data_IF_603102715307
#
_entry.id   IF_603102715307
#
_cell.length_a   1.000
_cell.length_b   1.000
_cell.length_c   1.000
_cell.angle_alpha   90.00
_cell.angle_beta   90.00
_cell.angle_gamma   90.00
#
_symmetry.space_group_name_H-M   'P 1'
#
loop_
_entity.id
_entity.type
_entity.pdbx_description
1 polymer ?
#
# COMPACT_ATOMS: atom_id res chain seq x y z
N UNK A 1 -25.60 88.21 93.28
CA UNK A 1 -26.63 89.47 92.45
C UNK A 1 -27.73 89.18 91.94
N UNK A 2 -28.69 88.33 92.14
CA UNK A 2 -30.41 89.19 92.07
C UNK A 2 -30.89 88.53 90.51
N UNK A 3 -32.10 87.37 91.13
CA UNK A 3 -33.04 87.90 91.60
C UNK A 3 -33.81 87.85 89.92
N UNK A 4 -34.64 87.30 89.20
CA UNK A 4 -36.19 87.00 90.20
C UNK A 4 -36.97 86.26 89.11
N UNK A 5 -37.94 85.01 89.94
CA UNK A 5 -39.11 85.02 89.72
C UNK A 5 -39.85 85.59 88.95
N UNK A 6 -40.74 84.64 87.59
CA UNK A 6 -42.46 84.09 88.22
C UNK A 6 -43.07 83.27 87.24
N UNK A 7 -43.39 82.33 87.41
CA UNK A 7 -45.04 81.70 87.79
C UNK A 7 -45.59 82.28 86.62
N UNK A 8 -46.92 81.60 85.86
CA UNK A 8 -47.95 81.48 86.13
C UNK A 8 -48.07 80.23 85.27
N UNK A 9 -49.18 79.37 85.67
CA UNK A 9 -50.43 78.26 85.48
C UNK A 9 -51.07 78.56 84.63
N UNK A 10 -51.81 77.46 83.95
CA UNK A 10 -53.12 77.40 83.83
C UNK A 10 -53.03 76.82 81.98
N UNK A 11 -53.99 76.16 81.67
CA UNK A 11 -54.87 74.59 81.82
C UNK A 11 -54.69 73.64 81.08
N UNK A 12 -55.46 72.72 81.03
CA UNK A 12 -55.72 71.51 80.05
C UNK A 12 -57.45 71.93 79.39
N UNK A 13 -57.27 71.54 78.20
CA UNK A 13 -57.88 69.96 78.08
C UNK A 13 -57.55 69.35 77.35
N UNK A 14 -58.49 67.60 77.47
CA UNK A 14 -58.19 66.20 76.62
C UNK A 14 -59.10 67.11 75.33
N UNK A 15 -58.71 66.17 74.57
CA UNK A 15 -58.94 65.80 73.38
C UNK A 15 -58.71 63.99 72.54
N UNK A 16 -59.34 63.44 72.97
CA UNK A 16 -58.78 61.47 72.61
C UNK A 16 -59.48 61.79 71.16
N UNK A 17 -58.86 61.35 70.03
CA UNK A 17 -59.18 59.98 68.94
C UNK A 17 -58.06 60.27 68.07
N UNK A 18 -57.89 58.99 67.64
CA UNK A 18 -57.10 58.60 66.39
C UNK A 18 -55.86 57.89 66.31
N UNK A 19 -55.75 57.08 67.45
CA UNK A 19 -54.63 56.37 66.55
C UNK A 19 -54.58 54.50 65.86
N UNK A 20 -55.94 54.54 65.52
CA UNK A 20 -56.15 53.32 64.60
C UNK A 20 -55.83 53.38 63.38
N UNK A 21 -55.82 54.38 62.97
CA UNK A 21 -55.45 54.46 60.88
C UNK A 21 -53.90 54.88 60.71
N UNK A 22 -53.26 55.07 61.78
CA UNK A 22 -51.64 55.05 60.98
C UNK A 22 -50.95 53.49 61.22
N UNK A 23 -51.63 52.71 62.23
CA UNK A 23 -51.19 51.25 62.36
C UNK A 23 -51.18 50.14 60.97
N UNK A 24 -52.57 50.40 60.36
CA UNK A 24 -53.14 49.69 59.34
C UNK A 24 -52.27 50.58 57.93
N UNK A 25 -52.10 51.53 57.58
CA UNK A 25 -51.43 52.33 56.84
C UNK A 25 -49.33 51.48 56.96
N UNK A 26 -49.04 51.52 58.40
CA UNK A 26 -47.41 50.35 58.26
C UNK A 26 -47.27 49.45 58.14
N UNK A 27 -48.74 48.71 58.47
CA UNK A 27 -48.84 46.86 57.76
C UNK A 27 -48.84 46.86 56.54
N UNK A 28 -49.81 47.68 56.05
CA UNK A 28 -49.37 47.79 54.47
C UNK A 28 -48.33 48.29 53.94
N UNK A 29 -48.11 49.45 54.49
CA UNK A 29 -46.37 49.62 53.65
C UNK A 29 -45.45 48.27 54.21
N UNK A 30 -45.36 47.75 55.66
CA UNK A 30 -44.35 46.58 55.41
C UNK A 30 -44.95 45.52 54.89
N UNK A 31 -46.28 45.09 54.36
CA UNK A 31 -46.50 43.93 53.37
C UNK A 31 -46.12 44.12 52.21
N UNK A 32 -45.93 46.27 51.54
CA UNK A 32 -45.83 46.15 50.12
C UNK A 32 -44.09 45.79 50.01
N UNK A 33 -43.41 46.16 51.22
CA UNK A 33 -41.89 46.12 51.32
C UNK A 33 -41.25 44.70 51.60
N UNK A 34 -42.16 43.88 51.89
CA UNK A 34 -41.93 42.13 52.09
C UNK A 34 -42.40 41.78 50.65
N UNK A 35 -43.31 42.27 49.67
CA UNK A 35 -43.39 41.53 48.72
C UNK A 35 -42.43 42.10 47.93
N UNK A 36 -41.81 43.68 47.68
CA UNK A 36 -40.74 43.99 47.10
C UNK A 36 -39.69 42.78 47.72
N UNK A 37 -39.05 43.07 48.27
CA UNK A 37 -37.64 41.97 48.86
C UNK A 37 -38.09 40.32 48.42
N UNK A 38 -39.31 40.19 48.39
CA UNK A 38 -39.69 38.73 47.65
C UNK A 38 -39.82 38.31 46.56
N UNK A 39 -40.03 39.74 45.67
CA UNK A 39 -39.81 40.04 44.09
C UNK A 39 -38.44 39.69 44.01
N UNK A 40 -37.53 40.56 44.95
CA UNK A 40 -36.38 41.00 44.11
C UNK A 40 -35.31 39.81 44.73
N UNK A 41 -35.84 39.06 45.90
CA UNK A 41 -35.45 37.67 46.11
C UNK A 41 -35.70 36.44 45.52
N UNK A 42 -36.99 36.41 44.31
CA UNK A 42 -36.76 35.86 43.39
C UNK A 42 -36.24 35.76 42.16
N UNK A 43 -36.13 37.20 41.72
CA UNK A 43 -35.43 38.01 40.57
C UNK A 43 -33.75 37.57 40.53
N UNK A 44 -33.11 37.53 41.87
CA UNK A 44 -31.92 37.52 41.94
C UNK A 44 -32.00 35.74 41.81
N UNK A 45 -32.70 35.24 43.04
CA UNK A 45 -32.74 33.76 42.67
C UNK A 45 -32.43 33.38 40.92
N UNK A 46 -33.29 33.70 40.09
CA UNK A 46 -33.37 33.50 38.91
C UNK A 46 -32.68 33.81 38.47
N UNK A 47 -31.80 35.01 38.44
CA UNK A 47 -30.75 35.72 38.00
C UNK A 47 -28.96 34.61 38.50
N UNK A 48 -29.03 34.35 39.46
CA UNK A 48 -28.02 33.20 40.03
C UNK A 48 -28.42 31.86 39.54
N UNK A 49 -29.57 31.37 39.30
CA UNK A 49 -29.53 30.18 38.88
C UNK A 49 -29.67 30.03 37.40
N UNK A 50 -30.19 30.90 36.50
CA UNK A 50 -29.89 31.13 35.43
C UNK A 50 -28.83 31.66 34.55
N UNK A 51 -28.40 32.87 35.04
CA UNK A 51 -27.60 33.62 34.14
C UNK A 51 -26.08 33.38 34.51
N UNK A 52 -26.13 33.35 35.82
CA UNK A 52 -24.32 32.97 36.36
C UNK A 52 -23.90 31.90 36.39
N UNK A 53 -23.86 30.88 35.17
CA UNK A 53 -23.62 30.01 34.70
C UNK A 53 -22.37 29.62 33.50
N UNK A 54 -22.00 30.85 33.28
CA UNK A 54 -20.80 30.77 32.74
C UNK A 54 -19.56 30.97 33.20
N UNK A 55 -18.40 29.95 32.84
CA UNK A 55 -17.31 29.61 33.30
C UNK A 55 -16.38 30.26 31.94
N UNK A 56 -15.34 31.01 32.79
CA UNK A 56 -14.64 32.07 31.25
C UNK A 56 -12.72 31.79 31.65
N UNK A 57 -12.00 31.22 30.80
CA UNK A 57 -10.84 31.25 30.90
C UNK A 57 -10.33 31.90 29.64
N UNK A 58 -8.65 32.61 30.44
CA UNK A 58 -7.62 33.14 29.48
C UNK A 58 -6.75 32.46 29.06
N UNK A 59 -6.92 31.16 29.17
CA UNK A 59 -5.72 30.55 29.00
C UNK A 59 -6.52 29.56 27.55
N UNK A 60 -6.46 29.98 26.89
CA UNK A 60 -7.18 29.24 25.75
C UNK A 60 -6.32 29.47 24.55
N UNK A 61 -5.99 28.65 23.89
CA UNK A 61 -4.87 28.56 22.52
C UNK A 61 -5.37 27.86 21.58
N UNK A 62 -5.63 28.43 20.34
CA UNK A 62 -6.04 27.98 18.83
C UNK A 62 -4.93 26.59 18.25
N UNK A 63 -5.40 25.86 18.13
CA UNK A 63 -4.59 23.98 17.34
C UNK A 63 -4.86 24.04 15.97
N UNK A 64 -4.59 23.49 15.55
CA UNK A 64 -4.74 22.87 14.36
C UNK A 64 -3.80 21.41 14.20
N UNK A 65 -4.23 20.52 13.91
CA UNK A 65 -3.62 19.48 13.17
C UNK A 65 -3.16 19.61 11.82
N UNK A 66 -1.58 19.77 11.65
CA UNK A 66 -0.39 20.45 11.01
C UNK A 66 -0.11 19.69 10.23
N UNK A 67 -0.13 19.10 8.90
CA UNK A 67 0.27 18.41 8.01
C UNK A 67 2.06 18.59 7.60
N UNK A 68 2.71 18.30 8.11
CA UNK A 68 4.48 17.74 8.08
C UNK A 68 4.44 17.41 6.78
N UNK A 69 5.30 18.08 6.32
CA UNK A 69 5.76 18.18 4.64
C UNK A 69 7.19 17.73 4.78
N UNK A 70 7.67 16.46 4.48
CA UNK A 70 8.98 15.69 4.36
C UNK A 70 8.89 15.16 3.00
N UNK A 71 10.75 15.27 2.66
CA UNK A 71 10.88 14.41 1.65
C UNK A 71 11.11 12.93 1.51
N UNK A 72 10.66 12.52 0.74
CA UNK A 72 10.60 10.47 0.84
C UNK A 72 11.56 10.25 -0.02
N UNK A 73 12.40 11.13 -1.12
CA UNK A 73 13.71 10.89 -1.95
C UNK A 73 14.69 11.52 -1.19
N UNK A 74 15.82 11.18 -1.54
CA UNK A 74 17.02 12.03 -1.87
C UNK A 74 17.45 12.65 -3.46
N UNK A 75 17.66 13.75 -2.86
CA UNK A 75 18.15 15.10 -4.29
C UNK A 75 18.85 16.71 -3.41
N UNK A 76 18.92 17.07 -4.73
CA UNK A 76 18.62 18.72 -4.57
C UNK A 76 17.18 19.19 -5.30
N UNK A 77 16.86 20.11 -4.57
CA UNK A 77 15.81 20.96 -4.71
C UNK A 77 15.76 22.08 -5.96
N UNK A 78 15.20 21.55 -7.15
CA UNK A 78 15.19 22.50 -8.34
C UNK A 78 14.33 23.24 -8.22
N UNK A 79 13.53 23.64 -8.01
CA UNK A 79 12.24 24.38 -7.58
C UNK A 79 11.89 24.34 -6.41
N UNK A 80 11.02 25.52 -5.52
CA UNK A 80 10.07 25.74 -4.55
C UNK A 80 9.30 26.60 -5.09
N UNK A 81 7.62 26.32 -5.50
CA UNK A 81 7.47 26.91 -6.14
C UNK A 81 6.06 27.40 -5.31
N UNK A 82 6.39 27.82 -3.99
CA UNK A 82 5.69 28.21 -2.78
C UNK A 82 5.98 29.56 -2.07
N UNK A 83 5.51 29.90 -1.60
CA UNK A 83 5.93 30.89 -0.17
C UNK A 83 5.05 30.66 1.14
N UNK A 84 5.76 31.33 2.54
CA UNK A 84 5.76 31.16 3.30
C UNK A 84 4.16 32.04 3.31
N UNK A 85 2.96 31.70 3.86
CA UNK A 85 1.28 32.55 4.29
C UNK A 85 1.25 32.79 3.11
N UNK A 86 0.93 31.55 1.59
CA UNK A 86 0.37 30.92 0.56
C UNK A 86 -0.32 29.78 0.88
N UNK A 87 -1.65 29.96 0.74
CA UNK A 87 -2.92 29.20 0.78
C UNK A 87 -2.50 28.11 -0.49
N UNK A 88 -2.77 27.05 -0.20
CA UNK A 88 -2.55 25.87 -1.35
C UNK A 88 -3.94 24.86 -1.16
N UNK A 89 -4.04 24.33 -1.95
CA UNK A 89 -5.07 23.23 -2.04
C UNK A 89 -4.64 21.87 -2.39
N UNK A 90 -5.29 20.71 -1.71
CA UNK A 90 -4.44 19.36 -1.79
C UNK A 90 -4.19 19.29 -3.76
N UNK A 91 -2.68 18.63 -3.32
CA UNK A 91 -2.37 18.04 -4.98
C UNK A 91 -1.50 19.11 -5.26
N UNK A 92 -1.47 20.28 -5.19
CA UNK A 92 -0.61 21.70 -5.31
C UNK A 92 0.61 21.11 -5.42
N UNK A 93 1.51 21.56 -6.50
CA UNK A 93 2.93 21.57 -6.01
C UNK A 93 3.73 22.26 -5.32
N UNK A 94 4.71 22.10 -4.60
CA UNK A 94 4.88 22.58 -3.54
C UNK A 94 6.26 22.93 -3.93
N UNK A 95 7.02 21.65 -4.31
CA UNK A 95 8.74 21.62 -4.58
C UNK A 95 8.93 20.59 -5.85
N UNK A 96 9.88 20.87 -6.45
CA UNK A 96 10.47 20.16 -6.93
C UNK A 96 11.94 19.30 -7.30
N UNK A 97 11.87 18.16 -6.52
CA UNK A 97 13.43 17.98 -6.76
C UNK A 97 13.96 17.08 -7.81
N UNK A 98 15.79 17.44 -8.47
CA UNK A 98 15.90 16.77 -9.62
C UNK A 98 15.76 15.95 -9.68
N UNK A 99 15.29 16.08 -10.63
CA UNK A 99 14.77 13.97 -11.22
C UNK A 99 15.43 13.63 -12.06
N UNK A 100 16.91 13.73 -12.43
CA UNK A 100 17.76 13.16 -13.29
C UNK A 100 18.07 12.09 -13.09
N UNK A 101 18.37 11.65 -11.87
CA UNK A 101 18.99 10.66 -10.81
C UNK A 101 17.62 9.48 -10.82
N UNK A 102 16.44 9.73 -10.62
CA UNK A 102 15.47 8.81 -10.74
C UNK A 102 15.16 8.73 -12.21
N UNK A 103 15.21 9.41 -13.36
CA UNK A 103 15.28 9.44 -14.53
C UNK A 103 16.26 7.79 -15.11
N UNK A 104 17.43 8.06 -14.59
CA UNK A 104 18.22 7.45 -14.80
C UNK A 104 18.15 5.55 -13.96
N UNK A 105 18.21 5.98 -13.05
CA UNK A 105 17.58 4.36 -12.15
C UNK A 105 16.33 3.99 -12.83
N UNK A 106 15.06 4.52 -12.97
CA UNK A 106 14.05 3.70 -13.94
C UNK A 106 14.27 3.74 -15.36
N UNK A 107 15.37 4.26 -16.23
CA UNK A 107 15.78 3.59 -17.23
C UNK A 107 16.91 2.39 -17.23
N UNK A 108 17.53 2.30 -16.03
CA UNK A 108 18.41 1.50 -16.05
C UNK A 108 17.29 -0.32 -15.82
N UNK A 109 16.36 -0.05 -15.00
CA UNK A 109 15.60 -0.92 -14.37
C UNK A 109 14.43 -1.09 -15.90
N UNK A 110 14.09 -0.06 -16.39
CA UNK A 110 13.30 -0.56 -17.81
C UNK A 110 14.44 -1.27 -18.42
N UNK A 111 15.36 -1.41 -18.40
CA UNK A 111 16.66 -1.98 -19.34
C UNK A 111 16.59 -3.44 -18.90
N UNK A 112 17.04 -3.72 -17.40
CA UNK A 112 17.22 -4.57 -16.50
C UNK A 112 15.75 -5.67 -16.74
N UNK A 113 14.57 -4.99 -16.95
CA UNK A 113 13.25 -6.01 -17.51
C UNK A 113 13.31 -6.27 -18.94
N UNK A 114 13.76 -5.55 -19.38
CA UNK A 114 14.21 -6.02 -20.71
C UNK A 114 14.84 -7.08 -21.51
N UNK A 115 15.71 -7.05 -20.43
CA UNK A 115 17.16 -8.02 -20.27
C UNK A 115 16.29 -9.60 -19.92
N UNK A 116 15.38 -9.34 -18.50
CA UNK A 116 15.12 -10.64 -18.30
C UNK A 116 13.85 -11.29 -18.96
N UNK A 117 13.17 -10.52 -19.90
CA UNK A 117 11.93 -10.29 -20.90
C UNK A 117 13.02 -11.65 -21.60
N UNK A 118 13.94 -10.98 -22.84
CA UNK A 118 14.58 -11.47 -23.43
C UNK A 118 15.43 -12.73 -23.37
N UNK A 119 15.58 -13.02 -22.32
CA UNK A 119 16.16 -14.12 -21.72
C UNK A 119 15.12 -15.45 -21.64
N UNK A 120 13.74 -15.30 -20.84
CA UNK A 120 12.75 -16.12 -20.83
C UNK A 120 12.76 -16.37 -22.78
N UNK A 121 12.27 -15.37 -22.81
CA UNK A 121 12.21 -15.66 -24.82
C UNK A 121 13.81 -16.72 -25.48
N UNK A 122 14.90 -16.35 -25.11
CA UNK A 122 16.05 -17.08 -25.91
C UNK A 122 15.68 -18.75 -25.01
N UNK A 123 15.40 -18.63 -23.42
CA UNK A 123 14.96 -20.20 -23.44
C UNK A 123 14.00 -20.68 -23.80
N UNK A 124 13.23 -20.14 -24.12
CA UNK A 124 11.40 -20.61 -24.86
C UNK A 124 12.24 -20.90 -26.28
N UNK A 125 12.70 -20.65 -27.52
CA UNK A 125 13.16 -20.78 -28.15
C UNK A 125 14.10 -21.62 -28.59
N UNK A 126 14.90 -21.94 -27.66
CA UNK A 126 16.17 -22.88 -27.29
C UNK A 126 15.35 -24.25 -26.85
N UNK A 127 14.16 -24.35 -25.91
CA UNK A 127 13.24 -25.38 -25.76
C UNK A 127 12.70 -25.49 -27.49
N UNK A 128 11.75 -24.98 -27.88
CA UNK A 128 11.46 -24.89 -29.42
C UNK A 128 12.71 -25.92 -30.61
N UNK A 129 13.85 -25.59 -30.37
CA UNK A 129 14.98 -26.01 -30.93
C UNK A 129 15.04 -27.67 -30.60
N UNK A 130 15.36 -27.80 -29.15
CA UNK A 130 15.70 -29.13 -28.34
C UNK A 130 14.31 -29.75 -29.18
N UNK A 131 13.05 -29.60 -28.85
CA UNK A 131 11.38 -30.37 -29.71
C UNK A 131 12.51 -30.87 -30.87
N UNK A 132 12.50 -29.99 -32.15
CA UNK A 132 13.11 -30.03 -33.38
C UNK A 132 13.81 -31.36 -33.15
N UNK A 133 15.05 -31.23 -32.49
CA UNK A 133 16.06 -32.42 -32.64
C UNK A 133 15.43 -33.58 -32.24
N UNK A 134 14.46 -33.33 -30.95
CA UNK A 134 13.65 -35.02 -30.54
C UNK A 134 13.30 -35.48 -31.70
N UNK A 135 12.45 -34.81 -32.49
CA UNK A 135 11.63 -35.04 -33.64
C UNK A 135 12.63 -36.16 -34.50
N UNK A 136 13.86 -35.04 -34.76
CA UNK A 136 14.60 -35.96 -36.03
C UNK A 136 15.43 -37.56 -35.19
N UNK A 137 15.19 -37.56 -33.91
CA UNK A 137 15.84 -38.70 -33.31
C UNK A 137 14.25 -39.64 -33.53
N UNK A 138 13.45 -39.51 -33.34
CA UNK A 138 12.09 -40.24 -33.33
C UNK A 138 12.19 -40.76 -35.00
N UNK A 139 12.84 -39.75 -35.96
CA UNK A 139 13.13 -40.32 -37.62
C UNK A 139 13.77 -41.23 -37.48
N UNK A 140 14.82 -41.04 -37.01
CA UNK A 140 15.85 -41.99 -36.40
C UNK A 140 15.67 -43.25 -36.14
N UNK A 141 14.69 -43.70 -35.27
CA UNK A 141 14.02 -44.39 -35.06
C UNK A 141 13.34 -45.41 -35.78
N UNK A 142 12.68 -44.75 -36.67
CA UNK A 142 11.86 -45.20 -37.79
C UNK A 142 12.30 -45.68 -38.91
N UNK A 143 13.27 -45.33 -39.06
CA UNK A 143 14.84 -45.48 -40.18
C UNK A 143 15.23 -46.70 -39.72
N UNK A 144 15.79 -46.82 -38.48
CA UNK A 144 16.61 -48.61 -37.60
C UNK A 144 15.39 -49.25 -37.40
N UNK A 145 14.02 -49.16 -37.08
CA UNK A 145 12.89 -50.14 -37.17
C UNK A 145 12.88 -50.45 -38.45
N UNK A 146 13.07 -50.12 -39.78
CA UNK A 146 13.11 -50.06 -41.09
C UNK A 146 14.17 -51.33 -41.25
N UNK A 147 15.16 -50.96 -41.13
CA UNK A 147 16.17 -51.97 -40.82
C UNK A 147 16.23 -52.85 -40.49
N UNK A 148 15.34 -53.16 -38.87
CA UNK A 148 15.68 -54.43 -37.99
C UNK A 148 14.35 -55.01 -38.91
N UNK A 149 13.25 -54.70 -39.74
CA UNK A 149 12.10 -55.25 -40.17
C UNK A 149 13.34 -56.32 -41.54
N UNK A 150 13.85 -55.63 -42.08
CA UNK A 150 14.86 -55.78 -43.42
C UNK A 150 15.58 -57.22 -42.86
N UNK A 151 16.52 -56.94 -42.37
CA UNK A 151 17.45 -57.75 -41.78
C UNK A 151 16.61 -59.01 -41.11
N UNK A 152 15.33 -58.99 -40.40
CA UNK A 152 14.63 -59.68 -39.69
C UNK A 152 14.37 -60.64 -41.20
N UNK A 153 13.87 -60.27 -42.03
CA UNK A 153 13.39 -60.86 -43.64
C UNK A 153 14.25 -61.59 -44.17
N UNK A 154 15.40 -61.07 -44.06
CA UNK A 154 16.80 -61.73 -44.77
C UNK A 154 16.91 -62.84 -43.61
N UNK A 155 16.99 -62.70 -42.55
CA UNK A 155 17.31 -63.92 -41.34
C UNK A 155 16.15 -65.02 -41.87
N UNK A 156 14.79 -64.74 -41.77
CA UNK A 156 13.86 -65.95 -42.02
C UNK A 156 13.91 -66.30 -43.24
N UNK A 157 14.33 -66.09 -44.70
CA UNK A 157 14.29 -65.97 -46.13
C UNK A 157 15.71 -67.14 -45.70
N UNK A 158 16.74 -67.21 -45.21
CA UNK A 158 17.83 -68.11 -44.74
C UNK A 158 17.41 -69.22 -44.32
N UNK A 159 17.25 -68.65 -42.74
CA UNK A 159 16.49 -70.07 -42.03
C UNK A 159 15.32 -71.02 -42.89
N UNK A 160 14.37 -70.42 -43.68
CA UNK A 160 13.33 -71.16 -44.47
C UNK A 160 14.52 -72.02 -45.67
N UNK A 161 15.72 -71.66 -45.52
CA UNK A 161 16.11 -72.43 -46.98
C UNK A 161 17.07 -73.20 -46.89
N UNK A 162 17.94 -73.10 -45.26
CA UNK A 162 18.39 -74.20 -44.50
C UNK A 162 17.55 -75.50 -44.43
N UNK A 163 16.24 -75.13 -43.61
CA UNK A 163 15.30 -75.97 -43.37
C UNK A 163 15.07 -77.18 -44.53
N UNK A 164 14.52 -76.38 -45.54
CA UNK A 164 14.62 -76.82 -47.02
C UNK A 164 15.94 -77.83 -47.48
N UNK A 165 16.96 -76.99 -47.15
CA UNK A 165 18.17 -78.42 -47.46
C UNK A 165 18.59 -78.99 -46.61
N UNK A 166 18.19 -79.04 -45.25
CA UNK A 166 18.28 -79.93 -44.17
C UNK A 166 16.96 -81.47 -44.67
N UNK A 167 15.92 -81.13 -44.95
CA UNK A 167 15.20 -82.09 -45.75
C UNK A 167 15.71 -82.90 -46.59
N UNK A 168 16.16 -82.05 -47.90
CA UNK A 168 16.69 -82.47 -48.67
C UNK A 168 18.12 -83.66 -48.67
N UNK A 169 19.02 -82.99 -47.88
CA UNK A 169 19.87 -83.53 -47.21
C UNK A 169 19.48 -85.12 -46.22
N UNK A 170 18.60 -85.37 -46.23
CA UNK A 170 18.23 -86.36 -45.30
C UNK A 170 18.20 -87.19 -46.46
N UNK A 171 17.78 -87.09 -47.55
CA UNK A 171 17.63 -88.20 -48.78
C UNK A 171 18.47 -88.21 -49.84
N UNK A 172 19.57 -87.44 -49.38
CA UNK A 172 20.76 -88.02 -50.23
C UNK A 172 20.99 -86.55 -51.54
N UNK A 173 19.69 -85.72 -51.39
CA UNK A 173 19.45 -85.32 -52.80
C UNK A 173 20.62 -83.73 -53.09
N UNK A 174 21.54 -83.36 -51.58
CA UNK A 174 22.26 -82.23 -51.52
C UNK A 174 23.49 -82.64 -50.59
N UNK A 175 24.28 -81.88 -50.72
CA UNK A 175 25.91 -82.34 -50.89
C UNK A 175 25.96 -81.83 -49.35
N UNK A 176 27.14 -81.92 -48.43
CA UNK A 176 27.46 -81.59 -47.14
C UNK A 176 27.79 -79.60 -47.12
N UNK A 177 28.43 -79.71 -48.21
CA UNK A 177 29.07 -78.45 -48.30
C UNK A 177 27.66 -77.69 -48.44
N UNK A 178 27.13 -77.74 -49.68
CA UNK A 178 25.34 -77.09 -49.76
C UNK A 178 25.27 -76.62 -48.36
N UNK A 179 24.63 -77.63 -47.43
CA UNK A 179 24.31 -77.72 -46.27
C UNK A 179 24.99 -76.31 -45.02
N UNK A 180 26.19 -76.95 -45.40
CA UNK A 180 27.23 -75.87 -44.40
C UNK A 180 27.12 -74.52 -45.00
N UNK A 181 26.84 -74.16 -46.46
CA UNK A 181 26.86 -73.39 -47.03
C UNK A 181 25.65 -72.68 -46.56
N UNK A 182 24.56 -73.42 -46.11
CA UNK A 182 23.26 -72.62 -45.93
C UNK A 182 23.33 -72.33 -44.25
N UNK A 183 23.87 -73.05 -43.40
CA UNK A 183 24.25 -72.91 -42.11
C UNK A 183 24.87 -71.92 -42.03
N UNK A 184 25.92 -71.34 -42.76
CA UNK A 184 26.63 -69.94 -42.65
C UNK A 184 26.22 -68.83 -43.35
N UNK A 185 25.29 -68.98 -43.95
CA UNK A 185 24.00 -67.85 -44.18
C UNK A 185 23.48 -67.52 -43.50
N UNK A 186 22.89 -68.30 -42.55
CA UNK A 186 22.01 -68.49 -41.45
C UNK A 186 22.46 -67.47 -40.30
N UNK A 187 23.51 -67.72 -40.07
CA UNK A 187 24.54 -67.35 -38.89
C UNK A 187 25.24 -65.74 -39.70
N UNK A 188 25.12 -65.86 -40.78
CA UNK A 188 25.63 -64.23 -41.14
C UNK A 188 24.26 -63.59 -41.15
N UNK A 189 23.19 -63.89 -41.32
CA UNK A 189 21.64 -63.13 -41.41
C UNK A 189 21.16 -63.10 -40.02
N UNK A 190 21.51 -63.93 -39.03
CA UNK A 190 21.43 -63.74 -37.48
C UNK A 190 22.39 -62.56 -37.07
N UNK A 191 23.92 -62.30 -37.39
CA UNK A 191 24.53 -61.52 -37.36
C UNK A 191 24.22 -60.52 -37.64
N UNK A 192 23.94 -59.87 -38.69
CA UNK A 192 23.09 -58.62 -39.55
C UNK A 192 21.86 -58.27 -38.86
N UNK A 193 21.01 -59.22 -38.27
CA UNK A 193 19.94 -58.59 -37.49
C UNK A 193 20.08 -58.66 -35.99
N UNK A 194 21.20 -59.16 -35.53
CA UNK A 194 21.80 -58.91 -34.42
C UNK A 194 22.27 -56.87 -34.24
N UNK A 195 23.04 -56.75 -35.47
CA UNK A 195 23.22 -55.23 -35.61
C UNK A 195 22.28 -54.50 -35.74
N UNK A 196 21.39 -54.90 -36.97
CA UNK A 196 20.35 -54.03 -37.00
C UNK A 196 19.27 -53.98 -35.30
N UNK A 197 19.56 -54.76 -34.55
CA UNK A 197 18.56 -54.63 -33.54
C UNK A 197 19.68 -53.51 -32.05
N UNK A 198 21.06 -53.76 -32.64
CA UNK A 198 21.43 -52.86 -31.88
C UNK A 198 21.71 -51.78 -32.39
N UNK A 199 21.30 -51.21 -33.57
CA UNK A 199 21.33 -50.08 -33.81
C UNK A 199 19.58 -49.42 -34.00
N UNK A 200 19.06 -50.16 -33.55
CA UNK A 200 17.45 -49.70 -33.02
C UNK A 200 17.67 -49.20 -31.91
N UNK A 201 18.74 -49.88 -30.68
CA UNK A 201 18.63 -49.58 -29.64
C UNK A 201 19.58 -48.42 -29.19
N UNK A 202 20.25 -48.43 -29.97
CA UNK A 202 21.36 -46.85 -29.97
C UNK A 202 20.28 -45.73 -30.53
N UNK A 203 19.73 -45.90 -31.61
CA UNK A 203 18.73 -44.74 -31.60
C UNK A 203 17.50 -44.13 -30.75
N UNK A 204 16.91 -45.06 -30.45
CA UNK A 204 16.10 -45.01 -28.90
C UNK A 204 16.60 -44.60 -27.55
N UNK A 205 18.59 -44.68 -27.56
CA UNK A 205 18.93 -44.47 -26.48
C UNK A 205 18.80 -42.61 -26.67
N UNK A 206 19.57 -42.81 -28.18
CA UNK A 206 19.99 -41.17 -28.51
C UNK A 206 18.71 -39.93 -28.21
N UNK A 207 17.38 -41.07 -28.82
CA UNK A 207 16.35 -39.88 -28.55
C UNK A 207 16.41 -39.71 -26.86
N UNK A 208 15.89 -40.77 -26.33
CA UNK A 208 16.28 -40.77 -24.69
C UNK A 208 16.94 -39.32 -24.59
N UNK A 209 17.86 -39.74 -24.29
CA UNK A 209 18.97 -38.70 -24.26
C UNK A 209 18.56 -36.92 -24.86
N UNK A 210 18.04 -36.86 -25.98
CA UNK A 210 17.71 -35.81 -26.46
C UNK A 210 16.16 -34.98 -25.78
N UNK A 211 15.35 -35.91 -25.22
CA UNK A 211 14.36 -36.16 -24.70
C UNK A 211 14.62 -35.38 -23.14
N UNK A 212 15.68 -36.23 -22.44
CA UNK A 212 16.18 -35.61 -20.92
C UNK A 212 16.82 -33.79 -21.00
N UNK A 213 17.59 -33.78 -22.24
CA UNK A 213 18.23 -32.62 -22.62
C UNK A 213 16.84 -31.51 -22.70
N UNK A 214 15.86 -31.46 -23.46
CA UNK A 214 14.53 -31.08 -23.27
C UNK A 214 14.11 -30.99 -22.04
N UNK A 215 13.94 -31.66 -21.49
CA UNK A 215 13.32 -31.97 -20.23
C UNK A 215 14.03 -30.85 -19.65
N UNK A 216 15.21 -30.96 -19.45
CA UNK A 216 16.01 -29.85 -18.51
C UNK A 216 16.09 -28.64 -18.56
N UNK A 217 16.10 -28.02 -20.14
CA UNK A 217 15.75 -27.09 -20.84
C UNK A 217 14.54 -26.23 -20.08
N UNK A 218 13.51 -27.56 -20.28
CA UNK A 218 11.93 -26.96 -20.08
C UNK A 218 11.67 -26.52 -18.49
N UNK A 219 12.31 -27.43 -17.80
CA UNK A 219 12.47 -26.98 -16.27
C UNK A 219 12.30 -25.86 -15.68
N UNK A 220 13.41 -25.23 -16.55
CA UNK A 220 13.45 -23.90 -16.31
C UNK A 220 12.22 -22.42 -16.58
N UNK A 221 11.50 -22.94 -17.63
CA UNK A 221 10.07 -22.22 -18.03
C UNK A 221 8.86 -22.87 -17.60
N UNK A 222 8.94 -24.20 -17.15
CA UNK A 222 8.16 -25.17 -16.88
C UNK A 222 6.63 -24.86 -15.99
N UNK A 223 5.63 -23.77 -16.18
CA UNK A 223 4.39 -23.40 -15.27
C UNK A 223 4.64 -22.02 -15.27
N UNK A 224 5.30 -21.15 -15.80
CA UNK A 224 5.49 -19.94 -16.03
C UNK A 224 5.41 -18.98 -17.02
N UNK A 225 4.76 -18.12 -17.48
CA UNK A 225 4.82 -17.31 -18.33
C UNK A 225 5.78 -16.11 -18.40
N UNK A 226 6.13 -15.43 -19.98
CA UNK A 226 7.48 -14.22 -19.61
C UNK A 226 6.96 -13.51 -18.31
N UNK A 227 5.51 -13.36 -18.17
CA UNK A 227 4.93 -11.82 -16.98
C UNK A 227 5.53 -12.84 -15.72
N UNK A 228 5.25 -14.15 -15.19
CA UNK A 228 5.17 -14.96 -14.39
C UNK A 228 6.65 -15.07 -14.16
N UNK A 229 7.48 -15.38 -14.79
CA UNK A 229 9.03 -15.74 -14.24
C UNK A 229 9.76 -14.94 -13.28
N UNK A 230 9.86 -15.80 -11.99
CA UNK A 230 10.56 -14.95 -11.00
C UNK A 230 11.55 -13.97 -11.72
N UNK A 231 12.32 -13.95 -11.96
CA UNK A 231 13.47 -12.55 -12.56
C UNK A 231 12.58 -11.77 -13.33
N UNK A 232 11.79 -11.89 -13.74
CA UNK A 232 10.92 -10.71 -14.91
C UNK A 232 10.18 -10.15 -13.55
N UNK A 233 9.41 -10.58 -12.95
CA UNK A 233 8.52 -9.90 -11.79
C UNK A 233 9.38 -9.50 -11.03
N UNK A 234 10.86 -10.02 -10.16
CA UNK A 234 12.21 -8.87 -9.45
C UNK A 234 11.89 -7.45 -10.57
N UNK A 235 12.24 -7.54 -11.54
CA UNK A 235 12.59 -6.61 -12.39
C UNK A 235 11.47 -5.68 -12.67
N UNK A 236 10.37 -6.54 -12.90
CA UNK A 236 9.20 -5.52 -12.88
C UNK A 236 9.13 -4.56 -11.88
N UNK A 237 9.15 -5.14 -10.51
CA UNK A 237 9.46 -4.66 -9.13
C UNK A 237 10.02 -3.78 -9.27
N UNK A 238 11.69 -3.23 -9.56
CA UNK A 238 12.42 -2.38 -9.95
C UNK A 238 12.22 -1.23 -10.38
N UNK A 239 11.21 -1.48 -11.92
CA UNK A 239 10.43 -0.83 -12.63
C UNK A 239 9.80 0.28 -11.57
N UNK A 240 8.70 -0.27 -10.82
CA UNK A 240 7.52 -0.04 -9.89
C UNK A 240 8.24 0.99 -9.20
N UNK A 241 9.59 0.61 -8.34
CA UNK A 241 9.89 1.05 -7.45
C UNK A 241 10.85 2.73 -7.74
N UNK A 242 11.63 2.20 -9.46
CA UNK A 242 11.86 3.33 -9.74
C UNK A 242 11.15 4.71 -9.90
N UNK A 243 9.81 4.02 -11.08
CA UNK A 243 8.70 4.94 -11.40
C UNK A 243 8.53 5.71 -9.41
N UNK A 244 7.80 5.03 -8.90
CA UNK A 244 7.22 5.58 -7.61
C UNK A 244 8.56 6.59 -6.99
N UNK A 245 9.47 6.61 -7.05
CA UNK A 245 10.75 7.30 -6.66
C UNK A 245 10.74 8.49 -7.25
N UNK A 246 10.37 8.04 -8.23
CA UNK A 246 10.49 9.32 -9.82
C UNK A 246 9.21 10.67 -9.56
N UNK A 247 7.94 9.50 -9.13
CA UNK A 247 7.09 11.15 -8.61
C UNK A 247 7.12 11.51 -7.78
N UNK A 248 8.02 10.73 -6.68
CA UNK A 248 8.40 11.49 -5.12
C UNK A 248 9.26 12.58 -5.23
N UNK A 249 9.93 12.46 -6.59
CA UNK A 249 10.63 14.18 -6.85
C UNK A 249 9.58 14.99 -6.99
N UNK A 250 8.13 14.96 -7.48
CA UNK A 250 7.22 16.00 -7.47
C UNK A 250 6.61 16.38 -5.88
N UNK A 251 6.81 17.07 -4.53
CA UNK A 251 5.99 17.28 -3.65
C UNK A 251 4.87 17.76 -3.92
N UNK A 252 3.78 17.21 -3.38
CA UNK A 252 2.46 18.10 -3.63
C UNK A 252 1.58 18.04 -2.03
N UNK A 253 0.51 18.98 -2.06
CA UNK A 253 0.14 19.18 -0.47
C UNK A 253 -0.52 18.20 -0.27
N UNK A 254 -0.81 17.61 0.99
CA UNK A 254 -1.68 16.29 1.39
C UNK A 254 -3.32 16.61 1.71
N UNK A 255 -3.19 18.13 2.04
CA UNK A 255 -4.36 18.82 2.35
C UNK A 255 -4.45 20.34 2.45
N UNK A 256 -5.58 20.85 2.12
CA UNK A 256 -5.75 22.69 1.70
C UNK A 256 -4.89 23.03 3.15
N UNK A 257 -4.65 23.86 2.79
CA UNK A 257 -4.30 25.14 3.75
C UNK A 257 -3.36 26.32 3.79
N UNK A 258 -2.36 26.54 4.44
CA UNK A 258 -1.47 27.84 4.60
C UNK A 258 -0.44 27.06 5.09
N UNK A 259 0.86 27.61 4.14
CA UNK A 259 2.11 27.07 4.21
C UNK A 259 2.81 27.79 5.66
N UNK A 260 3.27 27.15 6.29
CA UNK A 260 4.31 28.07 7.56
C UNK A 260 5.32 27.19 7.74
N UNK A 261 6.36 27.62 8.30
CA UNK A 261 7.81 27.06 8.58
C UNK A 261 8.42 26.67 7.47
N UNK A 262 8.59 27.43 6.30
CA UNK A 262 9.02 26.36 4.81
C UNK A 262 10.73 26.95 5.07
N UNK A 263 11.16 25.65 5.60
CA UNK A 263 12.72 25.71 6.00
C UNK A 263 13.77 25.04 4.94
N UNK A 264 13.20 24.95 3.71
CA UNK A 264 13.58 24.33 2.36
C UNK A 264 13.97 25.67 1.26
N UNK A 265 15.29 25.56 0.61
CA UNK A 265 15.66 26.63 -0.35
C UNK A 265 16.02 25.88 -1.52
N UNK A 266 16.16 26.76 -3.22
CA UNK A 266 16.69 26.14 -3.72
C UNK A 266 18.10 25.85 -3.88
N UNK A 267 18.74 24.31 -5.00
CA UNK A 267 19.78 23.80 -4.57
C UNK A 267 20.18 23.29 -3.38
N UNK A 268 19.43 23.30 -1.90
CA UNK A 268 19.37 23.03 -0.63
C UNK A 268 19.50 21.25 -1.45
N UNK A 269 20.53 20.13 -0.85
CA UNK A 269 19.95 18.56 -0.77
C UNK A 269 19.34 18.33 0.49
N UNK A 270 18.31 17.39 -0.20
CA UNK A 270 17.40 16.92 1.19
C UNK A 270 17.76 15.16 1.02
N UNK A 271 17.46 14.88 2.23
CA UNK A 271 16.95 12.87 2.54
C UNK A 271 16.05 12.58 3.09
N UNK A 272 15.73 11.45 2.48
CA UNK A 272 14.46 11.21 3.37
C UNK A 272 14.05 11.81 4.87
N UNK A 273 13.09 11.62 5.52
CA UNK A 273 12.41 11.90 6.28
C UNK A 273 13.09 13.90 6.78
N UNK A 274 13.58 14.47 5.70
CA UNK A 274 13.88 15.84 5.85
C UNK A 274 12.62 17.05 5.69
N UNK A 275 11.94 17.59 7.08
CA UNK A 275 11.26 18.60 6.94
C UNK A 275 11.16 19.97 6.26
N UNK A 276 10.48 20.21 5.00
CA UNK A 276 10.54 21.19 4.66
C UNK A 276 9.74 22.58 4.78
N UNK A 277 9.02 22.01 5.36
CA UNK A 277 7.41 22.80 5.59
C UNK A 277 6.47 22.30 6.26
N UNK A 278 5.75 23.02 6.70
CA UNK A 278 4.23 23.12 7.76
C UNK A 278 2.61 23.59 6.15
N UNK A 279 1.82 22.15 5.85
CA UNK A 279 0.56 22.95 6.02
C UNK A 279 -0.46 23.35 7.22
N UNK A 280 -0.98 24.18 7.79
CA UNK A 280 -1.97 24.37 8.61
C UNK A 280 -3.19 24.44 8.04
N UNK A 281 -4.39 23.02 8.29
CA UNK A 281 -5.26 23.44 7.49
C UNK A 281 -6.45 24.53 8.28
N UNK A 282 -7.26 25.50 7.44
CA UNK A 282 -7.73 26.71 8.40
C UNK A 282 -8.97 25.77 8.48
N UNK A 283 -9.77 25.14 7.88
CA UNK A 283 -11.07 24.03 8.41
C UNK A 283 -11.38 23.36 9.10
N UNK A 284 -9.87 22.82 9.83
CA UNK A 284 -10.46 21.90 11.25
C UNK A 284 -9.27 22.68 12.28
N UNK A 285 -9.94 23.67 12.75
CA UNK A 285 -9.07 24.64 13.85
C UNK A 285 -9.86 24.03 15.21
N UNK A 286 -9.35 23.73 15.82
CA UNK A 286 -9.59 23.54 17.48
C UNK A 286 -9.08 24.32 18.54
N UNK A 287 -10.20 24.61 19.79
CA UNK A 287 -9.32 25.47 20.74
C UNK A 287 -9.46 24.49 22.37
N UNK A 288 -7.57 24.80 22.41
CA UNK A 288 -7.65 24.09 23.42
C UNK A 288 -7.80 25.06 24.56
N UNK A 289 -8.96 24.91 25.64
CA UNK A 289 -9.38 25.50 26.38
C UNK A 289 -8.72 25.19 27.77
N UNK A 290 -8.00 25.80 28.57
CA UNK A 290 -7.44 25.02 29.73
C UNK A 290 -8.09 25.99 30.94
N UNK A 291 -8.98 24.65 31.79
CA UNK A 291 -9.87 25.39 32.85
C UNK A 291 -9.06 24.77 34.25
N UNK A 292 -9.22 25.89 35.37
CA UNK A 292 -8.77 24.94 36.65
C UNK A 292 -9.62 24.18 37.13
N UNK A 293 -9.11 23.32 37.79
CA UNK A 293 -9.98 22.17 38.87
C UNK A 293 -11.04 22.14 39.01
N UNK A 294 -11.17 23.56 40.10
CA UNK A 294 -12.45 23.99 40.56
C UNK A 294 -13.62 24.51 39.37
N UNK A 295 -13.11 24.91 38.39
CA UNK A 295 -14.36 25.42 37.45
C UNK A 295 -14.72 24.60 36.48
N UNK A 296 -14.04 22.60 36.47
CA UNK A 296 -14.51 21.93 35.32
C UNK A 296 -15.79 21.05 36.22
N UNK A 297 -16.12 21.12 37.83
CA UNK A 297 -17.42 21.35 38.14
C UNK A 297 -18.48 21.62 37.00
N UNK A 298 -18.90 22.77 36.63
CA UNK A 298 -19.76 23.43 35.48
C UNK A 298 -19.83 23.00 34.02
N UNK A 299 -18.24 22.52 33.78
CA UNK A 299 -18.19 22.25 32.33
C UNK A 299 -19.13 20.81 32.12
N UNK A 300 -19.35 20.61 30.95
CA UNK A 300 -20.11 19.37 30.48
C UNK A 300 -19.95 19.47 28.65
N UNK A 301 -20.00 18.22 28.49
CA UNK A 301 -19.99 18.41 26.70
C UNK A 301 -20.98 18.56 26.16
N UNK A 302 -21.14 19.54 24.63
CA UNK A 302 -22.29 19.74 24.46
C UNK A 302 -22.85 21.57 24.89
N UNK A 303 -22.01 21.45 25.50
CA UNK A 303 -22.29 23.12 26.28
C UNK A 303 -21.94 24.10 25.28
N UNK A 304 -22.68 25.43 25.20
CA UNK A 304 -22.20 26.69 23.82
C UNK A 304 -21.22 27.20 24.67
N UNK A 305 -19.76 27.98 23.51
CA UNK A 305 -19.12 28.20 23.90
C UNK A 305 -18.48 29.40 23.06
N UNK A 306 -18.61 30.30 23.78
CA UNK A 306 -18.03 31.58 23.30
C UNK A 306 -16.95 32.09 22.97
N UNK A 307 -16.28 32.64 21.81
CA UNK A 307 -14.58 32.61 21.63
C UNK A 307 -14.69 34.21 21.81
N UNK A 308 -13.84 34.89 22.25
CA UNK A 308 -13.38 36.16 21.83
C UNK A 308 -11.51 36.00 21.78
N UNK A 309 -11.67 37.33 20.60
CA UNK A 309 -10.13 37.19 20.34
C UNK A 309 -9.95 38.94 21.06
N UNK A 310 -8.62 38.93 21.21
CA UNK A 310 -7.95 40.33 21.55
C UNK A 310 -7.49 40.88 20.39
N UNK A 311 -7.15 40.43 19.27
CA UNK A 311 -6.88 40.44 18.16
C UNK A 311 -8.08 40.97 17.35
N UNK A 312 -8.94 40.62 17.04
CA UNK A 312 -10.05 41.00 16.08
C UNK A 312 -11.54 41.71 16.69
N UNK A 313 -11.56 42.03 17.84
CA UNK A 313 -12.55 42.66 18.82
C UNK A 313 -13.43 41.67 19.19
N UNK A 314 -14.38 42.07 19.54
CA UNK A 314 -15.77 41.58 19.88
C UNK A 314 -16.67 41.50 18.59
#
# INVERSE_FOLDING_TARGET
MTDAQSNVQETVPTTSASDDNMQNKRKKFLGFFALILLIAAILYAIWALFLNHSVSTDNAYVGAETAQITSMVSGQVAQVLVKDTQTVHRGDVLVRIDDRDAKIALAQAEAELAKAKRQYKQTAANSSSLNSQVVVRADEINSAKAQVAQAQADYDKAALELNRRAQLAASGAVSKEELTKAQSAVETAKAGLELAKAGLAQATSSRKAAESTLAANEALIQGVSETSTPDVQVAQAHVEQAQLDLERTVIRAPVDGVITRRNIQVGQRVAPGTSMMMIVPLNDLYVDANFKESQLKKVRPGQPVTLTSDLYGD
#
